data_IF_061238204173
#
_entry.id   IF_061238204173
#
_cell.length_a   1.000
_cell.length_b   1.000
_cell.length_c   1.000
_cell.angle_alpha   90.00
_cell.angle_beta   90.00
_cell.angle_gamma   90.00
#
_symmetry.space_group_name_H-M   'P 1'
#
loop_
_entity.id
_entity.type
_entity.pdbx_description
1 polymer ?
#
# COMPACT_ATOMS: atom_id res chain seq x y z
N UNK A 1 -3.24 27.66 4.23
CA UNK A 1 -3.79 26.70 4.73
C UNK A 1 -2.66 25.54 5.85
N UNK A 2 -3.01 25.40 6.71
CA UNK A 2 -1.83 25.30 7.78
C UNK A 2 -2.47 24.43 8.74
N UNK A 3 -3.01 22.86 8.70
CA UNK A 3 -3.55 21.82 9.42
C UNK A 3 -3.69 20.75 9.13
N UNK A 4 -3.69 20.34 7.48
CA UNK A 4 -4.12 18.88 7.06
C UNK A 4 -3.26 17.81 7.59
N UNK A 5 -2.03 17.87 7.95
CA UNK A 5 -0.42 17.16 8.07
C UNK A 5 -1.02 17.38 9.69
N UNK A 6 -1.82 18.01 10.66
CA UNK A 6 -1.52 17.54 11.94
C UNK A 6 -3.05 17.04 12.16
N UNK A 7 -3.76 17.25 11.23
CA UNK A 7 -5.35 16.11 11.63
C UNK A 7 -5.21 15.08 11.06
N UNK A 8 -4.16 14.99 9.79
CA UNK A 8 -3.55 13.79 9.82
C UNK A 8 -2.78 12.64 10.86
N UNK A 9 -2.03 13.58 11.59
CA UNK A 9 -1.56 12.82 12.63
C UNK A 9 -2.02 12.35 13.94
N UNK A 10 -3.18 13.17 14.29
CA UNK A 10 -4.15 12.55 15.28
C UNK A 10 -5.42 11.67 14.77
N UNK A 11 -5.58 11.75 13.80
CA UNK A 11 -6.50 10.76 12.81
C UNK A 11 -5.54 9.25 13.11
N UNK A 12 -4.42 9.27 12.31
CA UNK A 12 -3.79 8.04 12.38
C UNK A 12 -3.23 7.84 13.94
N UNK A 13 -2.93 9.03 14.82
CA UNK A 13 -2.62 8.23 16.75
C UNK A 13 -4.51 7.65 16.90
N UNK A 14 -5.30 8.11 17.11
CA UNK A 14 -6.31 7.38 17.47
C UNK A 14 -6.69 6.02 16.74
N UNK A 15 -5.96 5.86 15.95
CA UNK A 15 -6.55 4.52 14.99
C UNK A 15 -5.56 3.38 15.26
N UNK A 16 -4.75 3.90 16.24
CA UNK A 16 -3.22 2.66 16.64
C UNK A 16 -1.98 2.61 15.76
N UNK A 17 -1.99 3.56 15.06
CA UNK A 17 -1.12 4.25 14.26
C UNK A 17 0.07 4.25 15.40
N UNK A 18 1.54 3.88 15.42
CA UNK A 18 2.40 4.48 16.19
C UNK A 18 2.59 5.97 15.64
N UNK A 19 3.00 6.74 16.49
CA UNK A 19 3.31 8.31 16.22
C UNK A 19 4.86 8.16 15.65
N UNK A 20 5.64 7.23 16.40
CA UNK A 20 7.17 7.23 15.79
C UNK A 20 7.31 6.70 14.24
N UNK A 21 6.47 5.89 13.86
CA UNK A 21 6.03 5.05 12.81
C UNK A 21 5.52 5.56 11.53
N UNK A 22 5.53 6.86 11.56
CA UNK A 22 5.46 7.94 10.77
C UNK A 22 5.91 9.51 11.17
N UNK A 23 6.24 9.94 9.60
CA UNK A 23 6.14 11.57 9.64
C UNK A 23 5.25 12.21 8.35
N UNK A 24 4.64 13.36 8.76
CA UNK A 24 4.29 13.77 7.41
C UNK A 24 4.48 14.71 7.45
N UNK A 25 5.21 15.36 6.40
CA UNK A 25 5.46 16.84 6.38
C UNK A 25 5.03 17.41 5.39
N UNK A 26 4.42 17.27 3.97
CA UNK A 26 3.37 17.83 3.65
C UNK A 26 2.20 16.36 3.33
N UNK A 27 0.91 16.95 2.76
CA UNK A 27 -0.28 16.29 2.90
C UNK A 27 -0.21 15.77 1.60
N UNK A 28 0.49 15.93 0.42
CA UNK A 28 0.49 14.93 -1.01
C UNK A 28 1.22 13.78 -1.12
N UNK A 29 2.30 13.42 0.10
CA UNK A 29 2.71 12.08 0.08
C UNK A 29 4.58 12.82 -1.07
N UNK A 30 4.81 14.33 -1.41
CA UNK A 30 5.57 14.53 -2.59
C UNK A 30 7.49 14.97 -1.32
N UNK A 31 6.96 15.30 -0.39
CA UNK A 31 8.19 15.47 0.67
C UNK A 31 9.17 14.27 1.02
N UNK A 32 10.07 14.02 0.84
CA UNK A 32 11.58 13.47 0.99
C UNK A 32 10.98 13.00 2.71
N UNK A 33 10.67 13.99 3.50
CA UNK A 33 10.79 13.76 4.96
C UNK A 33 9.25 13.16 5.41
N UNK A 34 8.49 12.76 4.21
CA UNK A 34 7.61 11.67 4.26
C UNK A 34 8.09 10.14 5.13
N UNK A 35 7.66 9.78 5.91
CA UNK A 35 8.35 8.61 6.59
C UNK A 35 6.43 7.81 6.77
N UNK A 36 6.76 6.42 6.49
CA UNK A 36 5.80 5.59 7.33
C UNK A 36 6.00 4.07 7.13
N UNK A 37 6.22 3.31 7.98
CA UNK A 37 6.48 2.18 8.30
C UNK A 37 5.40 1.60 7.95
N UNK A 38 6.08 -0.03 7.00
CA UNK A 38 4.74 -0.80 6.66
C UNK A 38 4.15 -1.13 7.55
N UNK A 39 4.58 -1.08 8.48
CA UNK A 39 3.52 -1.50 9.94
C UNK A 39 2.09 -0.53 10.11
N UNK A 40 3.12 0.71 9.78
CA UNK A 40 1.85 2.05 9.78
C UNK A 40 0.85 2.06 9.48
N UNK A 41 0.95 1.73 7.91
CA UNK A 41 0.32 1.53 6.89
C UNK A 41 -0.79 0.12 6.72
N UNK A 42 -0.10 -1.00 7.02
CA UNK A 42 -0.96 -2.16 7.46
C UNK A 42 -2.18 -1.81 8.85
N UNK A 43 -1.53 -1.18 9.78
CA UNK A 43 -2.21 -0.62 10.69
C UNK A 43 -3.75 0.46 10.17
N UNK A 44 -3.12 1.28 9.41
CA UNK A 44 -4.19 2.10 8.83
C UNK A 44 -4.97 1.34 8.04
N UNK A 45 -4.40 0.60 6.51
CA UNK A 45 -5.75 -0.58 6.21
C UNK A 45 -6.31 -1.18 6.86
N UNK A 46 -6.12 -1.70 7.99
CA UNK A 46 -7.05 -2.64 8.77
C UNK A 46 -7.94 -2.03 9.16
N UNK A 47 -8.15 -0.33 9.82
CA UNK A 47 -8.61 0.25 10.11
C UNK A 47 -9.78 0.64 8.93
N UNK A 48 -9.36 1.12 7.97
CA UNK A 48 -10.28 1.56 6.64
C UNK A 48 -11.03 -0.06 6.43
N UNK A 49 -10.51 -0.67 6.45
CA UNK A 49 -11.19 -2.18 6.07
C UNK A 49 -12.64 -2.45 6.98
N UNK A 50 -12.55 -2.16 8.51
CA UNK A 50 -13.82 -2.09 9.07
C UNK A 50 -14.58 -0.75 9.21
N UNK A 51 -14.03 0.32 8.49
CA UNK A 51 -14.79 1.19 8.54
C UNK A 51 -15.94 1.39 7.78
N UNK A 52 -17.08 2.51 8.33
CA UNK A 52 -18.72 2.39 7.94
C UNK A 52 -18.22 2.94 6.19
N UNK A 53 -17.02 3.56 5.83
CA UNK A 53 -17.03 3.97 4.77
C UNK A 53 -15.92 3.12 3.93
N UNK A 54 -15.67 2.00 4.33
CA UNK A 54 -15.10 0.93 3.55
C UNK A 54 -15.44 0.73 1.84
N UNK A 55 -16.25 0.86 1.77
CA UNK A 55 -16.64 0.54 0.26
C UNK A 55 -16.17 1.18 -1.09
N UNK A 56 -16.54 2.63 -0.19
CA UNK A 56 -15.66 3.95 -1.51
C UNK A 56 -14.51 4.17 -0.91
N UNK A 57 -13.42 3.63 0.17
CA UNK A 57 -12.19 3.29 0.10
C UNK A 57 -12.31 2.45 -0.71
N UNK A 58 -12.10 0.72 -0.72
CA UNK A 58 -11.92 0.41 -1.60
C UNK A 58 -12.15 0.69 -2.92
N UNK A 59 -12.75 1.24 -3.61
CA UNK A 59 -12.93 2.11 -4.83
C UNK A 59 -12.27 2.86 -5.81
N UNK A 60 -11.84 3.35 -4.63
CA UNK A 60 -10.78 4.17 -4.53
C UNK A 60 -9.25 3.60 -4.94
N UNK A 61 -9.24 2.07 -4.99
CA UNK A 61 -7.97 1.61 -5.00
C UNK A 61 -7.91 1.01 -6.60
N UNK A 62 -6.29 1.31 -6.82
CA UNK A 62 -5.95 0.36 -8.26
C UNK A 62 -6.20 -0.77 -8.43
N UNK A 63 -6.74 -1.27 -9.35
CA UNK A 63 -7.34 -2.68 -9.38
C UNK A 63 -5.79 -3.31 -10.33
N UNK A 64 -5.17 -4.63 -10.05
CA UNK A 64 -4.26 -5.27 -10.39
C UNK A 64 -4.63 -5.49 -12.20
N UNK A 65 -4.13 -4.95 -12.99
CA UNK A 65 -4.41 -5.14 -14.32
C UNK A 65 -5.45 -5.01 -15.15
N UNK A 66 -6.38 -3.76 -13.93
CA UNK A 66 -7.40 -3.53 -14.61
C UNK A 66 -7.92 -1.61 -14.51
N UNK A 67 -7.06 -1.36 -13.52
CA UNK A 67 -7.35 0.34 -13.38
C UNK A 67 -5.97 1.31 -12.70
N UNK A 68 -6.22 2.13 -12.95
CA UNK A 68 -5.24 3.28 -12.36
C UNK A 68 -3.22 3.04 -12.49
N UNK A 69 -2.94 3.33 -11.57
CA UNK A 69 -1.27 2.75 -11.86
C UNK A 69 -0.83 1.27 -12.10
N UNK A 70 -2.12 0.38 -12.08
CA UNK A 70 -1.78 -0.84 -11.78
C UNK A 70 -2.40 -1.64 -13.16
N UNK A 71 -3.13 -0.74 -14.12
CA UNK A 71 -3.81 -0.90 -15.31
C UNK A 71 -2.95 -2.51 -15.89
N UNK A 72 -1.75 -1.75 -16.12
CA UNK A 72 -0.53 -2.63 -17.00
C UNK A 72 0.64 -3.05 -15.85
N UNK A 73 -0.08 -3.39 -14.95
CA UNK A 73 0.64 -4.74 -13.89
C UNK A 73 -0.11 -6.01 -13.60
N UNK A 74 0.81 -6.43 -13.55
CA UNK A 74 0.72 -7.93 -13.22
C UNK A 74 -1.05 -8.55 -13.56
N UNK A 75 -0.61 -8.33 -15.35
CA UNK A 75 -1.71 -8.97 -16.13
C UNK A 75 -1.54 -10.55 -15.85
N UNK A 76 -2.08 -11.15 -16.82
CA UNK A 76 -2.23 -12.63 -16.74
C UNK A 76 -1.78 -13.23 -16.15
N UNK A 77 -1.92 -13.40 -14.71
CA UNK A 77 -1.35 -13.78 -13.38
C UNK A 77 -2.26 -13.94 -12.58
N UNK A 78 -2.45 -14.80 -10.85
CA UNK A 78 -3.52 -14.86 -10.02
C UNK A 78 -3.41 -13.60 -9.44
N UNK A 79 -3.07 -12.80 -9.54
CA UNK A 79 -2.87 -11.02 -8.60
C UNK A 79 -3.95 -10.52 -9.37
N UNK A 80 -4.29 -10.35 -10.69
CA UNK A 80 -5.30 -9.75 -11.98
C UNK A 80 -6.39 -9.75 -10.88
N UNK A 81 -7.15 -8.68 -10.71
CA UNK A 81 -8.58 -8.41 -10.30
C UNK A 81 -8.66 -8.86 -8.68
N UNK A 82 -7.51 -9.18 -8.41
CA UNK A 82 -7.58 -9.57 -6.75
C UNK A 82 -6.82 -8.72 -5.93
N UNK A 83 -6.03 -7.88 -6.49
CA UNK A 83 -5.42 -6.95 -5.87
C UNK A 83 -5.79 -5.86 -5.73
N UNK A 84 -5.60 -5.23 -4.78
CA UNK A 84 -6.43 -3.42 -5.05
C UNK A 84 -5.78 -2.51 -3.79
N UNK A 85 -4.62 -2.02 -4.63
CA UNK A 85 -3.30 -1.23 -4.22
C UNK A 85 -2.94 -0.03 -4.15
N UNK A 86 -2.74 1.05 -3.53
CA UNK A 86 -1.96 2.25 -4.24
C UNK A 86 -0.32 2.25 -4.49
N UNK A 87 -0.01 2.86 -5.16
CA UNK A 87 1.06 3.14 -5.57
C UNK A 87 1.80 4.03 -5.07
N UNK A 88 2.72 4.08 -4.24
CA UNK A 88 3.53 5.66 -4.01
C UNK A 88 5.25 5.59 -4.88
N UNK A 89 5.23 6.82 -4.92
CA UNK A 89 6.88 7.05 -6.03
C UNK A 89 7.20 7.96 -5.27
N UNK A 90 8.65 7.82 -4.57
CA UNK A 90 9.60 8.83 -4.64
C UNK A 90 10.99 8.44 -5.12
N UNK A 91 12.08 9.41 -5.20
CA UNK A 91 13.06 9.25 -6.01
C UNK A 91 13.94 8.34 -4.55
N UNK A 92 14.50 7.20 -5.69
CA UNK A 92 14.63 6.79 -4.65
C UNK A 92 14.23 4.87 -4.30
N UNK A 93 12.60 5.59 -4.25
CA UNK A 93 11.97 4.93 -3.10
C UNK A 93 10.58 4.25 -4.01
N UNK A 94 10.36 3.14 -4.05
CA UNK A 94 8.58 2.61 -4.75
C UNK A 94 7.88 1.82 -3.24
N UNK A 95 6.73 2.46 -3.51
CA UNK A 95 5.86 1.66 -2.05
C UNK A 95 4.51 0.63 -3.10
N UNK A 96 4.25 0.05 -2.50
CA UNK A 96 2.93 -0.20 -3.49
C UNK A 96 2.08 -1.03 -1.82
N UNK A 97 1.02 -0.86 -1.27
CA UNK A 97 0.03 -0.86 -0.06
C UNK A 97 -0.89 -1.30 -0.20
N UNK A 98 -2.29 -2.25 0.06
CA UNK A 98 -3.57 -2.63 -0.26
C UNK A 98 -3.80 -4.25 0.40
N UNK A 99 -4.59 -4.20 -0.71
CA UNK A 99 -5.23 -5.75 -0.46
C UNK A 99 -4.87 -6.42 -1.24
N UNK A 100 -5.22 -7.86 -1.17
CA UNK A 100 -4.94 -9.33 -1.81
C UNK A 100 -6.37 -9.90 -1.00
N UNK A 101 -7.59 -10.12 -2.69
CA UNK A 101 -8.24 -11.31 -2.24
C UNK A 101 -7.51 -12.68 -2.46
N UNK A 102 -7.14 -13.34 -1.14
CA UNK A 102 -6.14 -14.44 -1.30
C UNK A 102 -7.61 -15.92 -1.08
N UNK A 103 -7.48 -16.97 -2.04
CA UNK A 103 -8.25 -17.86 -1.98
C UNK A 103 -8.39 -18.29 -0.65
N UNK A 104 -7.35 -18.40 0.00
CA UNK A 104 -6.75 -19.40 0.99
C UNK A 104 -6.76 -18.85 2.56
N UNK A 105 -6.76 -17.34 2.15
CA UNK A 105 -6.40 -16.69 3.67
C UNK A 105 -7.39 -15.47 3.66
N UNK A 106 -8.31 -15.27 2.93
CA UNK A 106 -9.15 -14.40 2.73
C UNK A 106 -8.47 -12.78 2.47
N UNK A 107 -8.90 -11.67 2.88
CA UNK A 107 -8.35 -10.73 2.46
C UNK A 107 -7.28 -10.62 3.22
N UNK A 108 -6.24 -10.54 2.50
CA UNK A 108 -4.90 -10.15 3.06
C UNK A 108 -4.40 -8.51 3.32
N UNK A 109 -3.84 -8.43 4.03
CA UNK A 109 -2.91 -6.99 4.15
C UNK A 109 -1.97 -6.96 3.99
N UNK A 110 -1.40 -5.73 3.07
CA UNK A 110 0.16 -5.74 2.95
C UNK A 110 0.70 -4.33 2.69
N UNK A 111 1.80 -3.82 3.12
CA UNK A 111 2.38 -3.18 2.60
C UNK A 111 3.83 -3.15 2.26
N UNK A 112 4.69 -2.90 1.34
CA UNK A 112 5.45 -3.33 0.50
C UNK A 112 6.79 -1.92 0.20
N UNK A 113 7.61 -1.44 1.12
CA UNK A 113 8.40 -0.25 0.59
C UNK A 113 9.83 -0.63 0.39
N UNK A 114 10.16 -0.52 -1.17
CA UNK A 114 11.64 -0.93 -1.50
C UNK A 114 11.96 0.15 -1.73
N UNK A 115 13.33 0.86 -0.76
CA UNK A 115 14.35 1.75 -0.84
C UNK A 115 15.63 0.95 -1.37
N UNK A 116 16.13 1.54 -2.38
CA UNK A 116 17.54 1.20 -2.91
C UNK A 116 17.68 2.49 -4.36
N UNK A 117 18.69 3.44 -3.99
CA UNK A 117 18.86 4.84 -5.00
C UNK A 117 19.68 4.35 -5.96
N UNK A 118 20.06 3.17 -5.80
CA UNK A 118 21.41 2.30 -6.95
C UNK A 118 20.46 1.70 -7.93
N UNK A 119 18.91 1.49 -7.72
CA UNK A 119 18.33 0.82 -8.84
C UNK A 119 17.20 1.84 -9.54
N UNK A 120 17.30 0.95 -11.05
CA UNK A 120 16.15 2.32 -11.19
C UNK A 120 14.88 1.93 -10.82
N UNK A 121 14.01 2.89 -11.10
CA UNK A 121 12.63 2.54 -10.30
C UNK A 121 11.96 1.34 -10.99
N UNK A 122 12.33 1.21 -12.16
CA UNK A 122 11.46 -0.13 -12.69
C UNK A 122 11.95 -1.33 -12.43
N UNK A 123 13.41 -1.51 -11.89
CA UNK A 123 13.55 -2.81 -11.40
C UNK A 123 12.87 -2.52 -10.14
N UNK A 124 12.08 -1.55 -9.37
CA UNK A 124 12.13 -1.70 -7.75
C UNK A 124 10.62 -2.38 -7.79
N UNK A 125 10.15 -1.26 -8.83
CA UNK A 125 8.32 -1.90 -9.63
C UNK A 125 8.39 -3.29 -9.56
N UNK A 126 9.00 -3.93 -10.27
CA UNK A 126 9.54 -5.39 -10.73
C UNK A 126 9.27 -6.19 -9.21
N UNK A 127 10.25 -6.06 -8.40
CA UNK A 127 10.70 -6.99 -7.32
C UNK A 127 9.60 -6.74 -6.55
N UNK A 128 8.31 -5.80 -6.36
CA UNK A 128 7.72 -5.46 -5.83
C UNK A 128 6.42 -6.07 -6.40
N UNK A 129 6.78 -6.27 -7.27
CA UNK A 129 5.47 -7.60 -8.12
C UNK A 129 5.36 -8.79 -7.98
N UNK A 130 6.65 -9.06 -7.93
CA UNK A 130 7.17 -10.64 -7.68
C UNK A 130 7.13 -11.12 -6.38
N UNK A 131 7.30 -10.25 -5.10
CA UNK A 131 6.43 -10.66 -4.06
C UNK A 131 4.90 -10.30 -4.19
N UNK A 132 4.34 -9.33 -4.52
CA UNK A 132 2.28 -9.91 -4.69
C UNK A 132 2.09 -10.80 -5.32
N UNK A 133 3.04 -11.31 -6.23
CA UNK A 133 2.64 -12.93 -6.67
C UNK A 133 2.77 -13.86 -6.09
N UNK A 134 4.33 -14.11 -5.47
CA UNK A 134 4.08 -14.77 -4.99
C UNK A 134 3.36 -14.59 -3.39
N UNK A 135 2.66 -13.76 -3.08
CA UNK A 135 2.13 -13.74 -1.55
C UNK A 135 0.99 -14.36 -2.34
N UNK A 136 0.05 -13.89 -3.50
CA UNK A 136 -0.97 -14.35 -3.92
C UNK A 136 -1.24 -15.60 -4.55
N UNK A 137 -0.37 -16.30 -3.88
CA UNK A 137 -0.13 -17.99 -4.39
C UNK A 137 0.28 -18.93 -3.33
N UNK A 138 0.94 -18.19 -2.25
CA UNK A 138 1.09 -19.26 -1.28
C UNK A 138 0.14 -19.73 -0.51
N UNK A 139 0.35 -21.15 0.03
CA UNK A 139 -0.88 -22.50 0.45
C UNK A 139 -0.38 -22.27 1.94
N UNK A 140 -1.34 -22.59 2.41
CA UNK A 140 -0.79 -23.02 4.08
C UNK A 140 0.01 -24.44 4.11
N UNK A 141 1.03 -23.96 5.20
CA UNK A 141 1.86 -25.20 5.57
C UNK A 141 0.84 -26.44 5.43
N UNK A 142 0.94 -27.62 5.53
CA UNK A 142 0.18 -28.81 5.99
C UNK A 142 1.48 -29.58 6.55
#
# INVERSE_FOLDING_TARGET
>A
HIGGPQAAKSALARIGVDPKGFRLADGSGLSRRNAATPKSLVTTLRVMYYAPGKDMFYASLPVAGRSGTLRNRMKNTPAQGTVLAKTGTLRGVRALSGYIKHPNFGMVLFSILANNPHQSGSSLVRSIDKIVLQISTIKPCN
#
